data_IF_896819269597
#
_entry.id   IF_896819269597
#
_cell.length_a   1.000
_cell.length_b   1.000
_cell.length_c   1.000
_cell.angle_alpha   90.00
_cell.angle_beta   90.00
_cell.angle_gamma   90.00
#
_symmetry.space_group_name_H-M   'P 1'
#
loop_
_entity.id
_entity.type
_entity.pdbx_description
1 polymer ?
#
# COMPACT_ATOMS: atom_id res chain seq x y z
N UNK A 1 28.36 -2.49 -19.24
CA UNK A 1 27.57 -3.25 -18.06
C UNK A 1 26.95 -3.37 -17.14
N UNK A 2 27.91 -3.19 -15.97
CA UNK A 2 27.98 -3.71 -14.37
C UNK A 2 27.17 -1.71 -14.25
N UNK A 3 27.69 -0.53 -14.77
CA UNK A 3 26.76 0.63 -13.84
C UNK A 3 25.17 0.61 -14.64
N UNK A 4 24.73 0.36 -15.55
CA UNK A 4 23.14 0.02 -15.73
C UNK A 4 22.65 -0.84 -14.44
N UNK A 5 22.70 -1.75 -14.75
CA UNK A 5 22.29 -2.95 -13.32
C UNK A 5 22.48 -2.23 -11.77
N UNK A 6 23.46 -1.79 -11.87
CA UNK A 6 23.16 -1.19 -10.54
C UNK A 6 22.63 -0.15 -10.38
N UNK A 7 22.25 1.15 -11.15
CA UNK A 7 21.51 2.04 -11.60
C UNK A 7 20.09 1.69 -11.16
N UNK A 8 19.61 0.52 -11.82
CA UNK A 8 18.21 -0.56 -11.88
C UNK A 8 17.91 -1.15 -10.52
N UNK A 9 18.91 -1.12 -9.75
CA UNK A 9 18.27 -2.05 -8.54
C UNK A 9 17.94 -0.55 -7.70
N UNK A 10 19.02 0.48 -7.95
CA UNK A 10 19.15 1.65 -6.78
C UNK A 10 17.63 2.29 -6.95
N UNK A 11 17.16 2.39 -8.29
CA UNK A 11 15.73 2.46 -8.71
C UNK A 11 14.66 1.70 -8.34
N UNK A 12 14.51 0.46 -8.41
CA UNK A 12 13.99 -0.70 -7.91
C UNK A 12 13.23 -0.71 -6.66
N UNK A 13 14.71 -0.11 -5.59
CA UNK A 13 15.06 -0.24 -4.23
C UNK A 13 13.87 1.24 -3.53
N UNK A 14 14.43 2.33 -4.67
CA UNK A 14 13.40 3.36 -4.30
C UNK A 14 12.14 3.68 -4.56
N UNK A 15 11.77 2.47 -5.30
CA UNK A 15 10.23 2.51 -5.61
C UNK A 15 9.76 1.42 -4.81
N UNK A 16 10.46 0.13 -4.15
CA UNK A 16 10.12 -0.10 -3.13
C UNK A 16 9.79 0.29 -2.13
N UNK A 17 10.48 1.11 -1.51
CA UNK A 17 10.52 1.58 -0.42
C UNK A 17 9.53 2.67 -0.60
N UNK A 18 9.02 3.44 -1.40
CA UNK A 18 7.90 4.27 -1.57
C UNK A 18 6.39 3.62 -1.72
N UNK A 19 6.54 2.34 -2.23
CA UNK A 19 5.35 1.19 -2.12
C UNK A 19 5.07 0.77 -0.72
N UNK A 20 5.98 0.81 -0.07
CA UNK A 20 6.16 0.17 1.39
C UNK A 20 5.18 1.51 2.29
N UNK A 21 5.65 2.72 2.01
CA UNK A 21 5.20 3.72 2.72
C UNK A 21 3.59 4.18 2.19
N UNK A 22 2.89 3.77 1.01
CA UNK A 22 1.81 3.78 0.66
C UNK A 22 1.15 2.77 0.96
N UNK A 23 1.58 1.82 1.66
CA UNK A 23 0.84 0.37 2.07
C UNK A 23 0.83 0.78 3.59
N UNK A 24 1.91 1.90 4.63
CA UNK A 24 1.82 1.84 5.69
C UNK A 24 0.39 3.01 5.99
N UNK A 25 0.36 4.08 4.96
CA UNK A 25 -1.00 5.19 4.65
C UNK A 25 -1.96 4.53 4.97
N UNK A 26 -2.64 3.63 3.44
CA UNK A 26 -3.25 2.70 3.60
C UNK A 26 -3.94 1.92 4.49
N UNK A 27 -3.05 1.41 5.74
CA UNK A 27 -3.12 1.26 6.62
C UNK A 27 -3.65 2.15 7.79
N UNK A 28 -2.46 3.07 7.85
CA UNK A 28 -2.80 3.89 8.88
C UNK A 28 -4.88 4.64 8.61
N UNK A 29 -5.19 4.59 7.48
CA UNK A 29 -6.24 5.10 7.12
C UNK A 29 -7.94 4.19 7.08
N UNK A 30 -6.68 2.80 6.90
CA UNK A 30 -8.34 1.86 7.42
C UNK A 30 -8.04 1.37 9.18
N UNK A 31 -6.96 1.74 9.47
CA UNK A 31 -7.49 1.68 11.46
C UNK A 31 -8.28 3.55 11.62
N UNK A 32 -7.61 4.20 11.11
CA UNK A 32 -8.36 5.71 11.32
C UNK A 32 -10.02 5.42 11.72
N UNK A 33 -10.76 4.49 9.88
CA UNK A 33 -11.73 4.66 9.61
C UNK A 33 -12.82 3.10 10.79
N UNK A 34 -11.53 2.51 11.34
CA UNK A 34 -11.91 1.66 12.36
C UNK A 34 -12.10 2.73 13.57
N UNK A 35 -11.21 3.61 14.30
CA UNK A 35 -11.26 4.28 15.02
C UNK A 35 -12.56 5.02 15.56
N UNK A 36 -13.05 5.68 13.87
CA UNK A 36 -14.00 6.35 14.23
C UNK A 36 -15.28 5.46 13.72
N UNK A 37 -15.61 3.87 13.49
CA UNK A 37 -16.50 3.42 14.02
C UNK A 37 -16.97 2.91 15.63
N UNK A 38 -15.59 3.04 16.33
CA UNK A 38 -15.91 2.76 17.38
C UNK A 38 -15.91 3.67 18.43
N UNK A 39 -16.03 4.86 17.84
CA UNK A 39 -16.73 6.13 18.50
C UNK A 39 -18.23 6.95 18.00
N UNK A 40 -18.22 5.89 17.15
CA UNK A 40 -19.76 6.56 16.44
C UNK A 40 -21.27 5.95 17.29
N UNK A 41 -21.82 6.30 17.99
CA UNK A 41 -22.86 5.37 19.06
C UNK A 41 -24.35 6.17 18.33
N UNK A 42 -24.31 6.90 16.95
CA UNK A 42 -25.46 6.99 16.11
C UNK A 42 -25.69 5.97 15.37
N UNK A 43 -26.80 6.24 15.07
CA UNK A 43 -27.48 5.41 13.72
C UNK A 43 -27.63 6.05 11.70
N UNK A 44 -26.91 6.90 11.67
CA UNK A 44 -26.82 7.66 10.51
C UNK A 44 -26.34 6.95 9.31
N UNK A 45 -27.22 6.24 8.66
CA UNK A 45 -26.99 5.24 7.93
C UNK A 45 -25.40 6.08 6.52
N UNK A 46 -25.52 7.42 6.43
CA UNK A 46 -24.65 8.13 5.71
C UNK A 46 -23.36 7.98 6.17
N UNK A 47 -23.08 8.39 7.43
CA UNK A 47 -22.12 8.23 7.83
C UNK A 47 -21.03 6.50 8.33
N UNK A 48 -22.23 5.49 8.23
CA UNK A 48 -21.82 4.34 8.08
C UNK A 48 -21.46 4.07 6.60
N UNK A 49 -22.26 4.48 5.87
CA UNK A 49 -22.09 3.93 4.48
C UNK A 49 -20.85 5.03 4.09
N UNK A 50 -20.35 6.15 4.30
CA UNK A 50 -18.86 6.50 4.04
C UNK A 50 -17.76 6.15 4.63
N UNK A 51 -18.21 5.61 6.23
CA UNK A 51 -17.23 4.96 6.92
C UNK A 51 -16.62 3.49 6.27
N UNK A 52 -17.70 3.10 5.85
CA UNK A 52 -17.82 1.76 4.76
C UNK A 52 -16.46 1.91 3.56
N UNK A 53 -17.29 3.03 2.92
CA UNK A 53 -16.26 3.17 1.39
C UNK A 53 -15.19 3.75 1.77
N UNK A 54 -14.77 4.48 2.64
CA UNK A 54 -13.10 4.27 3.40
C UNK A 54 -12.69 3.13 3.66
N UNK A 55 -13.47 2.54 4.32
CA UNK A 55 -12.21 1.32 4.42
C UNK A 55 -12.66 0.02 3.33
N UNK A 56 -13.43 0.07 2.80
CA UNK A 56 -13.10 -0.55 1.44
C UNK A 56 -12.43 0.10 0.33
N UNK A 57 -12.21 1.35 -0.24
CA UNK A 57 -10.97 2.06 -0.29
C UNK A 57 -9.62 1.69 0.25
N UNK A 58 -9.48 2.15 1.01
CA UNK A 58 -8.27 2.09 2.16
C UNK A 58 -7.58 -0.36 2.01
N UNK A 59 -8.79 -0.46 1.63
CA UNK A 59 -8.01 -2.28 1.58
C UNK A 59 -7.93 -2.75 0.31
N UNK A 60 -8.71 -1.72 -0.65
CA UNK A 60 -8.21 -1.74 -2.17
C UNK A 60 -7.03 -1.17 -2.21
N UNK A 61 -6.14 -0.34 -1.78
CA UNK A 61 -4.94 0.19 -1.58
C UNK A 61 -3.91 -0.17 -1.19
N UNK A 62 -4.43 -0.95 -0.26
CA UNK A 62 -3.30 -2.08 0.36
C UNK A 62 -2.83 -3.23 -0.62
N UNK A 63 -4.12 -3.66 -1.18
CA UNK A 63 -4.05 -4.89 -1.85
C UNK A 63 -3.08 -4.85 -3.68
N UNK A 64 -3.44 -3.44 -3.71
CA UNK A 64 -2.51 -3.01 -5.31
C UNK A 64 -0.76 -2.80 -4.64
N UNK A 65 -0.50 -2.55 -3.78
CA UNK A 65 0.54 -1.99 -2.84
C UNK A 65 1.47 -3.36 -2.85
N UNK A 66 0.38 -4.53 -1.72
CA UNK A 66 1.03 -6.05 -1.91
C UNK A 66 1.53 -6.66 -3.20
N UNK A 67 0.70 -6.46 -4.18
CA UNK A 67 1.11 -6.67 -5.74
C UNK A 67 1.94 -6.25 -6.35
N UNK A 68 1.99 -4.81 -5.87
CA UNK A 68 3.14 -4.20 -6.49
C UNK A 68 4.90 -4.25 -6.01
N UNK A 69 4.49 -4.26 -4.48
CA UNK A 69 5.84 -5.22 -3.94
C UNK A 69 6.01 -6.72 -4.40
N UNK A 70 5.71 -7.52 -4.58
CA UNK A 70 5.67 -8.72 -4.94
C UNK A 70 6.25 -8.60 -6.48
N UNK A 71 5.09 -7.98 -7.52
CA UNK A 71 6.21 -7.27 -8.65
C UNK A 71 7.31 -6.97 -8.59
N UNK A 72 7.79 -5.89 -8.06
CA UNK A 72 9.09 -5.35 -7.84
C UNK A 72 10.10 -6.14 -7.17
N UNK A 73 10.17 -7.26 -5.92
CA UNK A 73 10.70 -8.37 -4.97
C UNK A 73 11.09 -8.88 -6.60
N UNK A 74 9.79 -9.62 -7.48
CA UNK A 74 10.78 -10.26 -8.60
C UNK A 74 11.43 -9.64 -9.69
N UNK A 75 11.11 -8.50 -9.94
CA UNK A 75 12.19 -7.82 -10.63
C UNK A 75 13.73 -7.56 -9.80
N UNK A 76 13.50 -7.33 -8.90
CA UNK A 76 15.05 -6.88 -8.44
C UNK A 76 15.96 -8.40 -8.53
N UNK A 77 14.90 -9.77 -7.93
CA UNK A 77 15.45 -10.89 -8.10
C UNK A 77 16.50 -11.33 -9.37
N UNK A 78 15.40 -11.28 -10.65
CA UNK A 78 15.79 -11.10 -11.75
C UNK A 78 17.27 -10.58 -11.86
N UNK A 79 17.18 -9.04 -11.94
CA UNK A 79 18.50 -8.35 -11.36
C UNK A 79 19.10 -9.11 -11.12
N UNK A 80 19.32 -9.41 -10.12
CA UNK A 80 20.81 -9.83 -8.90
C UNK A 80 21.08 -11.55 -9.75
N UNK A 81 19.96 -12.27 -10.24
CA UNK A 81 20.40 -13.92 -11.12
C UNK A 81 21.22 -13.49 -12.46
N UNK A 82 20.69 -12.71 -13.62
CA UNK A 82 21.78 -12.23 -14.82
C UNK A 82 22.70 -11.64 -14.15
#
# INVERSE_FOLDING_TARGET
MCNDKSKELVEANEKLSDLLKDMQSAKSSFDDAIDHSNDYFGDDERIENHRDSMAEEAYKSYLRCEKAVDEQIQYMATLVKE
#
